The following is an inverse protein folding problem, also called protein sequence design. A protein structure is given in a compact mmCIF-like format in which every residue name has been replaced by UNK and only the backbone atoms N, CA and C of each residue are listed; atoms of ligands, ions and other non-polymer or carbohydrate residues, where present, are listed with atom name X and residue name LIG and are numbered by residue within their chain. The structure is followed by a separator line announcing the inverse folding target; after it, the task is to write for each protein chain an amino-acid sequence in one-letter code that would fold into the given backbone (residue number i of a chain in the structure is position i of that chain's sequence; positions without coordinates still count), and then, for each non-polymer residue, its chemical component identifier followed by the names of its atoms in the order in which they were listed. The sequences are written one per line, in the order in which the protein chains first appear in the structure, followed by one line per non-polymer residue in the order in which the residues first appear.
data_IF_291417409475
#
_entry.id   IF_291417409475
#
_cell.length_a   1.000
_cell.length_b   1.000
_cell.length_c   1.000
_cell.angle_alpha   90.00
_cell.angle_beta   90.00
_cell.angle_gamma   90.00
#
_symmetry.space_group_name_H-M   'P 1'
#
loop_
_entity.id
_entity.type
_entity.pdbx_description
1 polymer ?
#
# COMPACT_ATOMS: atom_id res chain seq x y z
N UNK A 1 9.62 -11.29 -12.72
CA UNK A 1 10.54 -9.95 -13.05
C UNK A 1 10.04 -8.77 -12.07
N UNK A 2 10.80 -7.90 -11.87
CA UNK A 2 10.18 -6.84 -11.47
C UNK A 2 9.00 -6.11 -11.46
N UNK A 3 9.48 -5.77 -12.95
CA UNK A 3 8.56 -5.38 -14.01
C UNK A 3 6.64 -6.11 -14.11
N UNK A 4 6.92 -7.15 -13.20
CA UNK A 4 5.61 -8.30 -13.38
C UNK A 4 4.42 -7.59 -12.52
N UNK A 5 5.38 -7.41 -10.41
CA UNK A 5 4.87 -6.97 -9.86
C UNK A 5 4.19 -5.33 -9.96
N UNK A 6 4.64 -4.70 -11.20
CA UNK A 6 4.13 -3.22 -11.46
C UNK A 6 2.96 -3.34 -12.46
N UNK A 7 2.59 -4.47 -12.72
CA UNK A 7 1.50 -5.16 -14.27
C UNK A 7 0.47 -5.98 -13.47
N UNK A 8 0.66 -6.70 -12.51
CA UNK A 8 -0.44 -7.69 -11.76
C UNK A 8 -0.72 -7.14 -10.62
N UNK A 9 -1.19 -6.82 -10.35
CA UNK A 9 -1.30 -6.85 -8.28
C UNK A 9 -1.63 -8.00 -7.54
N UNK A 10 -1.02 -8.35 -6.80
CA UNK A 10 -0.84 -9.37 -6.05
C UNK A 10 -1.43 -9.25 -4.89
N UNK A 11 -2.79 -9.46 -4.32
CA UNK A 11 -3.34 -9.35 -3.77
C UNK A 11 -3.36 -10.46 -2.21
N UNK A 12 -2.06 -11.07 -2.59
CA UNK A 12 -1.12 -11.92 -1.81
C UNK A 12 -2.41 -12.76 -1.09
N UNK A 13 -3.31 -13.45 -0.95
CA UNK A 13 -4.71 -13.71 -0.52
C UNK A 13 -4.62 -15.24 0.49
N UNK A 14 -3.53 -15.47 -0.11
CA UNK A 14 -2.96 -16.92 0.92
C UNK A 14 -1.12 -16.92 1.23
N UNK A 15 -1.05 -15.73 1.10
CA UNK A 15 0.61 -15.12 1.46
C UNK A 15 0.73 -14.19 2.48
N UNK A 16 0.56 -14.75 3.55
CA UNK A 16 0.38 -13.65 5.11
C UNK A 16 1.94 -13.06 5.00
N UNK A 17 2.75 -13.42 4.83
CA UNK A 17 3.98 -12.47 4.71
C UNK A 17 4.28 -11.90 3.24
N UNK A 18 3.51 -12.07 2.48
CA UNK A 18 3.88 -11.45 0.92
C UNK A 18 2.77 -10.39 1.06
N UNK A 19 1.24 -10.51 1.68
CA UNK A 19 0.93 -9.17 2.01
C UNK A 19 1.31 -8.10 3.03
N UNK A 20 2.01 -8.88 4.11
CA UNK A 20 2.32 -7.75 5.04
C UNK A 20 3.44 -7.12 5.00
N UNK A 21 3.93 -7.44 4.02
CA UNK A 21 6.04 -7.01 3.54
C UNK A 21 5.09 -6.12 1.93
N UNK A 22 4.29 -6.19 1.59
CA UNK A 22 3.70 -5.73 0.41
C UNK A 22 3.05 -4.14 1.20
N UNK A 23 2.55 -4.59 2.14
CA UNK A 23 1.68 -3.23 2.77
C UNK A 23 2.41 -2.19 3.47
N UNK A 24 3.48 -2.80 4.20
CA UNK A 24 4.53 -2.25 4.76
C UNK A 24 5.17 -1.32 3.71
N UNK A 25 5.22 -2.02 2.66
CA UNK A 25 6.14 -1.56 1.77
C UNK A 25 5.45 -0.12 0.90
N UNK A 26 4.33 -0.18 0.60
CA UNK A 26 3.46 1.19 0.36
C UNK A 26 3.35 2.07 1.38
N UNK A 27 2.70 2.00 2.67
CA UNK A 27 3.46 3.08 3.33
C UNK A 27 4.84 3.08 3.23
N UNK A 28 5.69 2.25 3.45
CA UNK A 28 7.18 3.31 3.46
C UNK A 28 7.63 4.20 2.00
N UNK A 29 7.03 3.57 1.37
CA UNK A 29 7.41 4.54 -0.07
C UNK A 29 6.58 5.74 0.29
N UNK A 30 5.25 5.19 0.74
CA UNK A 30 4.59 6.86 0.47
C UNK A 30 5.21 7.94 1.86
N UNK A 31 5.24 7.35 3.07
CA UNK A 31 6.73 8.30 3.86
C UNK A 31 7.90 8.09 3.65
N UNK A 32 8.52 8.09 2.58
CA UNK A 32 9.63 8.75 1.97
C UNK A 32 9.18 9.55 1.14
N UNK A 33 8.32 9.24 0.58
CA UNK A 33 8.19 10.14 -0.85
C UNK A 33 7.60 11.93 -0.17
N UNK A 34 6.48 11.59 1.12
CA UNK A 34 6.35 12.86 1.41
C UNK A 34 6.93 13.66 2.06
N UNK A 35 7.65 12.79 2.75
CA UNK A 35 9.06 13.45 4.10
C UNK A 35 9.94 14.03 3.03
N UNK A 36 10.22 13.31 1.64
CA UNK A 36 11.11 14.09 0.62
C UNK A 36 10.60 15.75 0.11
N UNK A 37 9.02 15.22 -0.23
CA UNK A 37 8.43 16.25 -0.63
C UNK A 37 8.20 17.52 0.55
N UNK A 38 8.16 17.61 1.56
CA UNK A 38 7.46 17.93 2.44
C UNK A 38 5.99 18.98 2.31
N UNK A 39 5.23 17.44 1.63
CA UNK A 39 4.08 16.76 1.95
C UNK A 39 3.35 16.04 1.47
N UNK A 40 2.32 15.49 2.04
CA UNK A 40 1.59 14.05 1.57
C UNK A 40 0.42 14.20 0.39
N UNK A 41 0.26 15.59 0.20
CA UNK A 41 -0.78 15.60 -0.72
C UNK A 41 -0.51 14.98 -2.34
N UNK A 42 0.58 15.46 -2.69
CA UNK A 42 1.27 15.21 -3.89
C UNK A 42 1.37 13.74 -4.43
N UNK A 43 1.69 12.92 -2.94
CA UNK A 43 1.83 11.23 -3.17
C UNK A 43 0.14 10.63 -2.92
N UNK A 44 -0.66 11.14 -2.28
CA UNK A 44 -1.70 10.79 -2.22
C UNK A 44 -2.26 10.53 -3.77
N UNK A 45 -2.40 11.94 -4.47
CA UNK A 45 -2.80 11.92 -5.75
C UNK A 45 -2.35 11.37 -7.06
N UNK A 46 -0.91 11.47 -6.87
CA UNK A 46 -0.07 10.81 -7.48
C UNK A 46 -0.48 9.15 -7.48
N UNK A 47 0.12 8.66 -6.37
CA UNK A 47 -0.39 7.18 -6.18
C UNK A 47 -2.02 6.30 -6.54
N UNK A 48 -2.74 7.45 -6.48
CA UNK A 48 -4.13 7.44 -6.75
C UNK A 48 -4.37 6.99 -8.59
N UNK A 49 -3.50 8.29 -9.22
CA UNK A 49 -3.53 8.18 -10.71
C UNK A 49 -2.82 6.90 -11.07
N UNK A 50 -1.75 6.21 -10.39
CA UNK A 50 -1.25 5.43 -10.60
C UNK A 50 -2.15 4.11 -10.57
N UNK A 51 -3.05 3.89 -9.39
CA UNK A 51 -4.03 2.71 -9.59
C UNK A 51 -4.75 3.00 -10.42
N UNK A 52 -5.50 3.89 -11.17
CA UNK A 52 -6.37 4.22 -12.01
C UNK A 52 -5.77 3.57 -13.63
N UNK A 53 -4.41 4.08 -13.63
CA UNK A 53 -3.78 2.98 -14.59
C UNK A 53 -3.67 2.23 -14.43
N UNK A 54 -2.98 1.25 -13.65
CA UNK A 54 -3.26 -0.29 -12.85
C UNK A 54 -4.82 -1.02 -13.31
N UNK A 55 -5.69 -0.48 -13.01
CA UNK A 55 -7.36 -1.01 -13.18
C UNK A 55 -7.20 -0.91 -14.86
N UNK A 56 -7.01 0.61 -15.73
CA UNK A 56 -7.64 0.11 -16.90
C UNK A 56 -6.55 -0.26 -18.16
N UNK A 57 -5.22 -0.56 -18.02
CA UNK A 57 -4.48 -0.86 -18.29
C UNK A 57 -4.18 -2.00 -18.19
N UNK A 58 -3.90 -2.69 -16.82
CA UNK A 58 -3.53 -4.55 -16.65
C UNK A 58 -4.46 -5.05 -15.61
N UNK A 59 -5.48 -4.76 -15.93
CA UNK A 59 -6.46 -5.71 -15.04
C UNK A 59 -6.29 -6.07 -13.99
N UNK A 60 -5.81 -4.61 -12.67
CA UNK A 60 -5.97 -4.97 -11.55
C UNK A 60 -7.64 -4.90 -10.77
N UNK A 61 -7.02 -5.62 -9.26
CA UNK A 61 -8.51 -5.82 -8.97
C UNK A 61 -9.32 -4.62 -7.76
N UNK A 62 -10.04 -4.32 -8.14
CA UNK A 62 -10.64 -2.65 -7.42
C UNK A 62 -10.38 -2.40 -5.69
N UNK A 63 -10.38 -3.55 -5.38
CA UNK A 63 -10.47 -3.43 -3.67
C UNK A 63 -8.40 -3.56 -3.17
N UNK A 64 -7.68 -4.23 -4.03
CA UNK A 64 -6.47 -4.22 -3.66
C UNK A 64 -5.83 -3.33 -4.54
N UNK A 65 -6.21 -2.28 -4.94
CA UNK A 65 -6.07 -1.07 -5.45
C UNK A 65 -6.41 0.41 -4.35
N UNK A 66 -7.23 -0.13 -3.90
CA UNK A 66 -7.54 0.51 -2.97
C UNK A 66 -6.92 0.42 -1.70
N UNK A 67 -6.48 -0.70 -1.22
CA UNK A 67 -5.70 -1.11 -0.15
C UNK A 67 -4.58 -0.59 -0.28
N UNK A 68 -3.72 -1.01 -1.17
CA UNK A 68 -2.40 -0.06 -1.57
C UNK A 68 -2.25 1.40 -1.41
N UNK A 69 -3.59 1.96 -2.20
CA UNK A 69 -3.20 3.52 -2.08
C UNK A 69 -3.63 3.93 -0.88
N UNK A 70 -4.31 2.96 0.26
CA UNK A 70 -4.68 3.49 1.58
C UNK A 70 -3.29 3.59 2.18
N UNK A 71 -2.92 2.46 1.96
CA UNK A 71 -1.20 2.33 2.83
C UNK A 71 -0.46 3.13 2.69
N UNK A 72 -0.33 3.48 1.15
CA UNK A 72 0.63 4.84 0.96
C UNK A 72 0.06 6.31 1.68
N UNK A 73 -1.18 6.22 1.40
CA UNK A 73 -1.80 7.46 2.29
C UNK A 73 -1.50 7.60 3.83
N UNK A 74 -1.82 6.39 4.56
CA UNK A 74 -1.62 6.50 5.68
C UNK A 74 0.33 6.45 6.14
N UNK A 75 1.04 5.92 5.18
CA UNK A 75 1.98 6.08 5.47
C UNK A 75 2.91 7.77 4.87
N UNK A 76 2.25 8.20 3.42
CA UNK A 76 3.17 9.88 3.83
C UNK A 76 2.17 10.66 4.94
N UNK A 77 0.62 10.31 5.44
CA UNK A 77 0.22 11.45 6.90
C UNK A 77 1.58 10.79 7.83
N UNK A 78 1.97 9.55 7.64
CA UNK A 78 2.92 9.19 9.09
C UNK A 78 4.44 10.30 9.47
N UNK A 79 4.38 10.30 7.64
CA UNK A 79 6.12 11.26 7.92
C UNK A 79 5.49 12.17 8.62
N UNK A 80 4.62 12.75 9.20
CA UNK A 80 4.34 14.26 10.08
C UNK A 80 3.86 13.72 11.49
N UNK A 81 2.83 12.64 11.38
CA UNK A 81 2.50 11.63 12.57
C UNK A 81 2.74 10.38 12.90
N UNK A 82 3.71 9.79 13.65
CA UNK A 82 4.12 8.61 13.98
C UNK A 82 3.09 7.98 14.36
N UNK A 83 2.08 8.58 15.05
CA UNK A 83 0.87 7.87 15.89
C UNK A 83 0.19 6.91 15.01
N UNK A 84 0.26 7.22 13.54
CA UNK A 84 -0.67 6.69 12.50
C UNK A 84 0.42 4.98 12.23
N UNK A 85 1.04 5.24 12.82
CA UNK A 85 1.74 3.29 12.59
C UNK A 85 1.28 2.51 13.53
N UNK A 86 0.52 2.84 14.75
CA UNK A 86 0.07 2.23 15.58
C UNK A 86 -1.10 1.40 15.06
N UNK A 87 -2.47 2.31 14.31
CA UNK A 87 -3.01 1.43 13.70
C UNK A 87 -3.09 0.42 12.68
N UNK A 88 -1.88 1.17 11.96
CA UNK A 88 -1.22 0.21 10.99
C UNK A 88 -0.82 -0.90 11.07
N UNK A 89 0.06 -0.94 12.48
CA UNK A 89 0.21 -2.66 12.98
C UNK A 89 -0.67 -3.59 13.04
N UNK A 90 -2.01 -2.38 13.75
CA UNK A 90 -2.95 -3.30 14.21
C UNK A 90 -3.57 -3.99 12.48
N UNK A 91 -4.00 -3.17 11.54
CA UNK A 91 -3.99 -3.83 10.42
C UNK A 91 -3.33 -4.57 9.89
N UNK A 92 -1.93 -4.32 9.56
CA UNK A 92 -1.13 -5.50 9.47
C UNK A 92 -1.37 -7.02 10.06
N UNK A 93 -1.47 -6.99 11.26
CA UNK A 93 -1.38 -8.00 11.95
C UNK A 93 -2.61 -8.64 11.92
N UNK A 94 -3.76 -8.11 11.59
CA UNK A 94 -4.96 -8.30 11.26
C UNK A 94 -4.96 -9.31 9.87
N UNK A 95 -4.70 -8.61 8.88
CA UNK A 95 -4.32 -8.85 7.43
C UNK A 95 -3.41 -10.36 7.58
N UNK A 96 -2.41 -10.43 7.94
CA UNK A 96 -1.56 -11.50 8.18
C UNK A 96 -2.36 -12.56 9.10
N UNK A 97 -3.01 -12.22 10.06
CA UNK A 97 -3.66 -13.38 10.95
C UNK A 97 -5.17 -14.09 9.84
N UNK A 98 -5.96 -13.26 9.11
CA UNK A 98 -6.70 -14.05 8.29
C UNK A 98 -6.22 -14.64 7.31
N UNK A 99 -5.00 -14.14 6.80
CA UNK A 99 -4.17 -15.21 5.81
C UNK A 99 -3.32 -16.50 6.47
N UNK A 100 -3.06 -16.69 7.47
CA UNK A 100 -2.31 -17.61 7.90
C UNK A 100 -3.65 -18.96 8.60
N UNK A 101 -5.03 -18.55 8.63
CA UNK A 101 -6.01 -19.35 9.08
C UNK A 101 -6.31 -19.93 7.99
N UNK A 102 -5.87 -19.35 6.51
CA UNK A 102 -6.61 -20.24 5.29
C UNK A 102 -5.50 -21.44 4.69
#
# INVERSE_FOLDING_TARGET
MLFGLLRTPSAFENDPRGFSFNQAGHAGVGMLLAWLLGAWWPVAIGYAAWEVVQWRRFGGDDWDGLQDWAFVCLGAFAAFNLWLLVPMAGYLGAGYLRRADD
#
